data_IF_556872428888
#
_entry.id   IF_556872428888
#
_cell.length_a   1.000
_cell.length_b   1.000
_cell.length_c   1.000
_cell.angle_alpha   90.00
_cell.angle_beta   90.00
_cell.angle_gamma   90.00
#
_symmetry.space_group_name_H-M   'P 1'
#
loop_
_entity.id
_entity.type
_entity.pdbx_description
1 polymer ?
#
# COMPACT_ATOMS: atom_id res chain seq x y z
N UNK A 1 -23.04 -5.72 17.31
CA UNK A 1 -23.44 -4.62 16.79
C UNK A 1 -22.04 -4.13 16.53
N UNK A 2 -22.17 -4.35 14.91
CA UNK A 2 -20.91 -4.14 13.83
C UNK A 2 -21.08 -3.80 12.37
N UNK A 3 -21.34 -2.71 11.93
CA UNK A 3 -21.14 -2.71 10.40
C UNK A 3 -21.45 -1.15 10.08
N UNK A 4 -21.69 -0.37 10.59
CA UNK A 4 -21.87 0.73 9.79
C UNK A 4 -20.48 1.98 9.63
N UNK A 5 -19.33 1.67 10.03
CA UNK A 5 -18.38 2.08 10.00
C UNK A 5 -17.41 2.03 8.90
N UNK A 6 -17.89 0.65 7.95
CA UNK A 6 -17.03 0.38 6.89
C UNK A 6 -17.02 0.79 5.51
N UNK A 7 -18.64 1.97 5.17
CA UNK A 7 -18.58 2.57 4.27
C UNK A 7 -17.85 3.93 3.77
N UNK A 8 -17.79 4.27 5.31
CA UNK A 8 -17.27 5.92 5.71
C UNK A 8 -15.39 5.56 5.37
N UNK A 9 -14.84 4.50 5.59
CA UNK A 9 -13.50 4.13 5.50
C UNK A 9 -12.73 3.93 4.10
N UNK A 10 -14.47 3.08 3.39
CA UNK A 10 -13.61 2.99 2.09
C UNK A 10 -13.92 4.33 1.41
N UNK A 11 -14.54 4.84 1.21
CA UNK A 11 -14.75 6.54 0.69
C UNK A 11 -14.13 7.20 1.00
N UNK A 12 -13.06 7.10 2.43
CA UNK A 12 -11.94 8.11 2.74
C UNK A 12 -10.64 7.69 1.85
N UNK A 13 -10.63 6.24 1.80
CA UNK A 13 -9.48 5.70 1.46
C UNK A 13 -9.44 6.26 -0.11
N UNK A 14 -10.78 6.00 -0.78
CA UNK A 14 -10.68 6.17 -2.54
C UNK A 14 -11.00 7.92 -3.05
N UNK A 15 -11.04 8.55 -1.50
CA UNK A 15 -11.13 10.01 -1.62
C UNK A 15 -9.21 10.26 -1.54
N UNK A 16 -8.79 10.07 -0.45
CA UNK A 16 -7.41 9.98 -0.22
C UNK A 16 -6.35 9.91 -1.49
N UNK A 17 -6.78 8.11 -1.92
CA UNK A 17 -6.55 8.02 -3.58
C UNK A 17 -6.63 8.83 -4.62
N UNK A 18 -7.89 9.42 -4.82
CA UNK A 18 -7.85 10.46 -5.76
C UNK A 18 -7.30 11.90 -5.81
N UNK A 19 -7.02 12.22 -4.33
CA UNK A 19 -6.67 13.28 -4.11
C UNK A 19 -5.25 13.18 -4.75
N UNK A 20 -4.16 12.25 -3.72
CA UNK A 20 -3.06 11.62 -4.50
C UNK A 20 -2.61 11.63 -5.73
N UNK A 21 -3.50 11.11 -6.25
CA UNK A 21 -3.39 10.93 -8.06
C UNK A 21 -3.64 12.41 -8.52
N UNK A 22 -4.28 13.31 -8.54
CA UNK A 22 -4.21 14.65 -8.68
C UNK A 22 -3.08 15.42 -8.56
N UNK A 23 -2.35 15.36 -7.28
CA UNK A 23 -1.43 15.78 -7.05
C UNK A 23 -0.20 15.69 -7.82
N UNK A 24 -0.22 13.88 -7.93
CA UNK A 24 1.24 13.94 -8.50
C UNK A 24 1.13 13.59 -10.20
N UNK A 25 -0.46 13.99 -10.72
CA UNK A 25 -0.50 14.69 -12.02
C UNK A 25 -0.18 15.98 -12.19
N UNK A 26 -0.25 16.98 -11.17
CA UNK A 26 0.32 18.17 -11.03
C UNK A 26 1.73 18.24 -10.96
N UNK A 27 2.00 17.60 -9.88
CA UNK A 27 3.49 17.08 -10.18
C UNK A 27 4.70 17.02 -11.23
N UNK A 28 3.69 16.02 -11.93
CA UNK A 28 4.39 15.50 -13.25
C UNK A 28 4.29 16.58 -13.90
N UNK A 29 3.16 17.20 -14.08
CA UNK A 29 3.28 18.53 -15.32
C UNK A 29 4.22 19.64 -14.85
N UNK A 30 4.38 20.37 -13.38
CA UNK A 30 5.11 21.11 -13.06
C UNK A 30 6.70 20.18 -13.81
N UNK A 31 6.99 18.70 -13.39
CA UNK A 31 8.30 18.34 -13.57
C UNK A 31 8.53 18.30 -15.69
N UNK A 32 7.61 17.97 -16.09
CA UNK A 32 7.52 17.91 -17.50
C UNK A 32 7.84 20.03 -17.98
N UNK A 33 7.10 20.77 -17.15
CA UNK A 33 7.54 22.18 -18.02
C UNK A 33 8.75 22.45 -17.05
N UNK A 34 8.92 22.04 -16.31
CA UNK A 34 11.10 22.36 -15.92
C UNK A 34 11.68 21.96 -16.74
N UNK A 35 11.47 20.62 -17.32
CA UNK A 35 12.15 19.59 -17.93
C UNK A 35 11.99 20.62 -19.32
N UNK A 36 11.03 20.90 -19.70
CA UNK A 36 11.15 21.68 -21.24
C UNK A 36 11.93 22.83 -21.58
N UNK A 37 11.73 23.68 -20.02
CA UNK A 37 12.28 25.07 -20.01
C UNK A 37 13.88 24.85 -20.03
N UNK A 38 14.02 23.59 -19.31
CA UNK A 38 15.71 23.16 -19.20
C UNK A 38 16.21 22.98 -20.71
N UNK A 39 15.64 21.63 -21.46
CA UNK A 39 15.47 21.63 -23.19
C UNK A 39 15.83 23.30 -23.67
N UNK A 40 14.77 24.02 -23.40
CA UNK A 40 15.15 25.54 -24.13
C UNK A 40 16.11 25.96 -24.08
N UNK A 41 16.41 26.17 -22.85
CA UNK A 41 17.36 27.35 -22.45
C UNK A 41 18.50 26.40 -22.94
N UNK A 42 19.20 25.00 -22.83
CA UNK A 42 20.34 24.34 -23.42
C UNK A 42 20.18 24.11 -25.50
N UNK A 43 18.90 24.27 -25.42
CA UNK A 43 19.71 24.50 -26.95
C UNK A 43 19.61 26.08 -27.79
N UNK A 44 18.79 27.22 -26.88
CA UNK A 44 18.44 28.35 -27.30
C UNK A 44 19.87 29.12 -26.70
N UNK A 45 20.47 28.83 -25.79
CA UNK A 45 21.44 29.74 -25.06
C UNK A 45 22.70 28.67 -24.82
N UNK A 46 22.76 27.63 -25.84
CA UNK A 46 23.95 26.69 -25.91
C UNK A 46 25.02 27.92 -25.98
N UNK A 47 26.19 27.62 -24.91
CA UNK A 47 27.69 28.82 -24.71
C UNK A 47 27.37 29.83 -24.17
N UNK A 48 26.09 30.60 -23.29
CA UNK A 48 25.50 31.63 -22.36
C UNK A 48 26.57 31.54 -21.49
N UNK A 49 26.38 32.95 -20.84
CA UNK A 49 26.50 32.95 -19.04
C UNK A 49 26.78 31.55 -17.96
N UNK A 50 27.77 31.90 -17.32
CA UNK A 50 27.78 30.95 -16.07
C UNK A 50 25.71 31.03 -15.75
N UNK A 51 25.13 32.35 -15.40
CA UNK A 51 24.17 32.43 -15.38
C UNK A 51 22.80 31.08 -15.79
N UNK A 52 23.06 31.13 -17.15
CA UNK A 52 22.00 30.52 -18.12
C UNK A 52 22.43 28.82 -18.11
N UNK A 53 23.71 28.83 -17.77
CA UNK A 53 24.13 26.89 -17.38
C UNK A 53 23.79 26.61 -16.16
N UNK A 54 23.83 27.74 -15.24
CA UNK A 54 23.47 27.12 -13.43
C UNK A 54 21.58 27.41 -13.53
N UNK A 55 21.01 27.89 -14.35
CA UNK A 55 19.16 27.91 -14.55
C UNK A 55 18.84 26.53 -15.02
N UNK A 56 19.75 26.08 -16.45
CA UNK A 56 19.69 24.42 -16.82
C UNK A 56 19.99 23.57 -16.13
N UNK A 57 20.67 23.54 -15.56
CA UNK A 57 20.90 22.38 -14.13
C UNK A 57 19.48 22.60 -12.99
N UNK A 58 19.52 23.48 -12.41
CA UNK A 58 18.52 23.86 -11.72
C UNK A 58 16.98 23.74 -12.22
N UNK A 59 16.91 23.53 -13.32
CA UNK A 59 15.69 23.45 -13.83
C UNK A 59 15.67 21.83 -14.21
N UNK A 60 16.47 21.17 -14.24
CA UNK A 60 16.82 19.85 -14.60
C UNK A 60 16.83 18.94 -13.28
N UNK A 61 17.39 19.29 -12.35
CA UNK A 61 17.00 18.66 -10.60
C UNK A 61 15.60 19.26 -10.30
N UNK A 62 15.00 19.69 -10.89
CA UNK A 62 13.88 20.28 -10.37
C UNK A 62 12.88 19.27 -11.37
N UNK A 63 12.82 18.96 -12.08
CA UNK A 63 12.23 18.50 -13.23
C UNK A 63 12.42 16.77 -12.38
N UNK A 64 13.64 16.28 -11.97
CA UNK A 64 14.26 14.97 -12.33
C UNK A 64 13.35 15.00 -10.44
N UNK A 65 13.03 15.61 -9.87
CA UNK A 65 12.50 15.52 -7.96
C UNK A 65 10.98 15.63 -8.70
N UNK A 66 10.81 16.61 -8.94
CA UNK A 66 8.89 16.19 -9.48
C UNK A 66 9.09 15.11 -10.23
N UNK A 67 9.44 14.58 -11.72
CA UNK A 67 8.97 13.47 -12.29
C UNK A 67 9.23 12.55 -10.93
N UNK A 68 10.48 12.00 -10.84
CA UNK A 68 10.37 10.95 -9.67
C UNK A 68 9.66 11.25 -8.75
N UNK A 69 9.32 11.75 -7.91
CA UNK A 69 8.03 12.40 -6.60
C UNK A 69 6.99 11.65 -7.30
N UNK A 70 6.35 12.64 -8.40
CA UNK A 70 5.02 11.89 -9.14
C UNK A 70 5.37 10.39 -9.88
N UNK A 71 6.36 9.80 -9.76
CA UNK A 71 6.42 8.08 -10.26
C UNK A 71 6.00 7.61 -9.37
N UNK A 72 6.94 7.52 -8.04
CA UNK A 72 6.50 6.84 -6.82
C UNK A 72 5.50 6.88 -6.11
N UNK A 73 4.84 8.39 -6.17
CA UNK A 73 3.87 8.75 -6.28
C UNK A 73 2.37 7.64 -6.41
N UNK A 74 2.86 7.83 -8.04
CA UNK A 74 1.49 6.62 -8.58
C UNK A 74 1.57 5.27 -8.86
N UNK A 75 3.31 4.84 -8.16
CA UNK A 75 3.43 3.66 -8.08
C UNK A 75 2.66 3.39 -7.00
N UNK A 76 2.80 4.00 -5.88
CA UNK A 76 2.61 3.91 -4.40
C UNK A 76 0.97 4.00 -4.48
N UNK A 77 0.55 4.36 -5.31
CA UNK A 77 -1.05 4.28 -4.76
C UNK A 77 -1.82 3.57 -5.89
N UNK A 78 -1.21 3.08 -7.41
CA UNK A 78 -2.07 2.50 -8.06
C UNK A 78 -1.74 0.90 -7.60
N UNK A 79 -0.51 0.50 -7.22
CA UNK A 79 0.15 -0.63 -6.72
C UNK A 79 0.01 -0.90 -5.23
N UNK A 80 -0.36 -0.18 -4.43
CA UNK A 80 -0.78 -0.17 -3.34
C UNK A 80 0.45 -0.19 -2.35
N UNK A 81 1.45 0.29 -2.88
CA UNK A 81 3.43 -0.11 -2.36
C UNK A 81 2.99 0.98 -1.38
N UNK A 82 3.30 0.60 -0.26
CA UNK A 82 3.38 1.31 1.24
C UNK A 82 4.56 2.04 1.12
N UNK A 83 6.29 1.59 0.50
CA UNK A 83 7.24 1.69 0.38
C UNK A 83 7.27 2.71 -0.56
N UNK A 84 6.91 2.65 -1.80
CA UNK A 84 6.84 4.11 -2.86
C UNK A 84 6.04 4.80 -2.25
N UNK A 85 5.22 4.97 -1.52
CA UNK A 85 4.12 6.09 -0.72
C UNK A 85 5.18 6.84 0.37
N UNK A 86 6.10 6.40 1.26
CA UNK A 86 6.29 6.60 2.10
C UNK A 86 7.86 7.31 1.36
N UNK A 87 8.26 6.78 0.37
CA UNK A 87 9.65 7.68 -0.34
C UNK A 87 8.95 8.89 -1.05
N UNK A 88 7.87 9.16 -1.90
CA UNK A 88 7.35 10.16 -2.24
C UNK A 88 6.77 10.96 -1.24
N UNK A 89 5.99 10.32 -0.22
CA UNK A 89 6.05 11.81 0.91
C UNK A 89 6.89 12.30 1.28
N UNK A 90 8.08 11.24 1.82
CA UNK A 90 9.63 12.00 2.24
C UNK A 90 10.47 12.89 1.42
N UNK A 91 9.94 12.85 0.11
CA UNK A 91 10.29 13.91 -0.96
C UNK A 91 9.77 14.77 -1.00
N UNK A 92 8.86 15.15 -0.58
CA UNK A 92 8.01 15.87 -0.48
C UNK A 92 8.35 17.10 0.19
N UNK A 93 8.79 16.76 1.41
CA UNK A 93 8.98 17.75 2.62
C UNK A 93 10.46 18.78 1.89
N UNK A 94 12.00 18.45 0.92
CA UNK A 94 12.45 18.96 0.72
C UNK A 94 12.04 19.99 -0.41
N UNK A 95 11.14 19.81 -1.20
CA UNK A 95 10.69 20.12 -2.23
C UNK A 95 9.83 21.42 -1.73
N UNK A 96 9.01 20.74 -0.50
CA UNK A 96 8.34 22.19 0.26
C UNK A 96 9.33 23.32 0.97
N UNK A 97 10.12 22.69 1.52
CA UNK A 97 10.97 23.64 1.88
C UNK A 97 11.88 24.55 1.19
N UNK A 98 11.81 23.89 -0.36
CA UNK A 98 12.81 24.68 -0.88
C UNK A 98 11.64 25.57 -1.89
N UNK A 99 10.48 25.10 -2.30
CA UNK A 99 9.22 26.12 -2.56
C UNK A 99 9.03 27.20 -1.77
N UNK A 100 9.06 26.92 -0.22
CA UNK A 100 8.40 27.91 0.58
C UNK A 100 10.18 29.23 0.49
N UNK A 101 11.50 28.82 0.44
CA UNK A 101 12.07 29.38 0.43
C UNK A 101 12.09 30.45 -1.10
N UNK A 102 12.16 29.61 -1.98
CA UNK A 102 12.03 30.50 -3.19
C UNK A 102 11.06 31.41 -3.25
N UNK A 103 9.71 30.71 -2.68
CA UNK A 103 8.56 31.99 -2.61
C UNK A 103 9.27 33.25 -1.63
N UNK A 104 9.53 32.79 -0.86
CA UNK A 104 10.15 34.05 0.45
C UNK A 104 11.45 34.82 -0.44
N UNK A 105 12.18 34.20 -0.78
CA UNK A 105 13.05 35.24 -1.69
C UNK A 105 12.54 36.08 -2.61
N UNK A 106 11.80 35.41 -4.10
CA UNK A 106 10.52 36.30 -4.62
C UNK A 106 10.00 37.49 -3.85
N UNK A 107 9.54 37.18 -3.31
CA UNK A 107 8.64 38.13 -2.38
C UNK A 107 9.49 39.18 -2.04
N UNK A 108 11.01 39.17 -1.67
CA UNK A 108 11.39 40.26 -1.07
C UNK A 108 12.75 40.91 -2.22
N UNK A 109 12.73 39.95 -3.55
CA UNK A 109 13.16 40.54 -4.72
C UNK A 109 12.01 41.29 -5.49
N UNK A 110 11.18 41.40 -5.43
CA UNK A 110 10.25 41.90 -6.30
C UNK A 110 10.31 43.12 -6.73
N UNK A 111 11.11 44.39 -6.24
CA UNK A 111 11.51 45.36 -6.51
C UNK A 111 12.40 45.43 -7.67
N UNK A 112 13.68 44.23 -7.61
CA UNK A 112 14.85 44.57 -8.22
C UNK A 112 13.78 43.50 -9.63
N UNK A 113 13.13 42.69 -9.44
CA UNK A 113 12.65 41.92 -10.53
C UNK A 113 11.57 42.79 -11.42
N UNK A 114 11.05 44.05 -10.98
CA UNK A 114 10.14 44.79 -11.32
C UNK A 114 10.69 45.84 -12.30
N UNK A 115 11.64 46.61 -11.33
CA UNK A 115 12.46 47.46 -12.23
C UNK A 115 13.25 46.74 -13.16
N UNK A 116 13.39 45.93 -13.77
CA UNK A 116 14.15 44.48 -14.86
C UNK A 116 12.79 44.82 -15.67
N UNK A 117 11.60 44.91 -15.68
CA UNK A 117 10.20 44.47 -16.82
C UNK A 117 10.11 45.66 -16.83
N UNK A 118 10.00 46.71 -15.84
CA UNK A 118 9.70 48.28 -16.04
C UNK A 118 10.29 48.64 -17.04
N UNK A 119 11.79 48.66 -16.87
CA UNK A 119 13.10 49.27 -17.73
C UNK A 119 12.86 48.66 -19.21
N UNK A 120 12.22 47.28 -19.77
CA UNK A 120 12.41 46.78 -20.71
C UNK A 120 10.56 46.77 -21.45
N UNK A 121 9.15 47.25 -20.79
CA UNK A 121 7.92 47.33 -20.50
C UNK A 121 7.33 48.36 -20.15
N UNK A 122 7.65 50.11 -19.94
CA UNK A 122 6.98 50.46 -18.91
C UNK A 122 5.75 50.49 -18.67
N UNK A 123 4.55 50.58 -20.12
CA UNK A 123 3.47 50.55 -20.23
C UNK A 123 2.35 49.80 -19.36
N UNK A 124 3.44 48.43 -18.89
CA UNK A 124 2.86 46.70 -18.35
C UNK A 124 3.80 46.36 -17.10
N UNK A 125 3.62 47.89 -16.61
CA UNK A 125 4.52 47.63 -15.29
C UNK A 125 3.16 47.29 -13.96
N UNK A 126 2.08 47.78 -14.22
CA UNK A 126 1.16 47.34 -13.15
C UNK A 126 0.41 45.48 -13.83
N UNK A 127 0.36 45.05 -14.84
CA UNK A 127 -0.02 43.83 -15.42
C UNK A 127 1.14 42.93 -14.67
N UNK A 128 2.30 43.38 -15.17
CA UNK A 128 3.14 42.83 -14.44
C UNK A 128 3.88 42.23 -13.20
N UNK A 129 3.45 43.23 -12.28
CA UNK A 129 3.13 43.13 -11.04
C UNK A 129 2.26 42.37 -10.26
N UNK A 130 0.68 42.40 -11.08
CA UNK A 130 0.22 40.96 -11.15
C UNK A 130 0.41 39.98 -11.24
N UNK A 131 0.98 39.76 -12.22
CA UNK A 131 1.40 38.19 -12.34
C UNK A 131 2.57 37.67 -11.93
N UNK A 132 3.49 38.68 -11.17
CA UNK A 132 4.74 38.31 -10.39
C UNK A 132 4.44 38.39 -9.14
N UNK A 133 3.05 38.62 -8.39
CA UNK A 133 2.42 37.98 -7.42
C UNK A 133 1.59 36.57 -7.46
N UNK A 134 0.98 36.52 -8.80
CA UNK A 134 0.46 35.36 -8.74
C UNK A 134 1.80 34.47 -9.23
N UNK A 135 2.90 34.42 -9.68
CA UNK A 135 3.67 33.50 -9.89
C UNK A 135 3.95 33.30 -7.80
N UNK A 136 4.44 34.36 -7.77
CA UNK A 136 4.68 34.21 -6.22
C UNK A 136 3.28 33.23 -5.38
N UNK A 137 2.49 33.68 -5.43
CA UNK A 137 0.85 32.72 -4.78
C UNK A 137 1.56 31.95 -5.03
N UNK A 138 1.71 31.18 -6.15
CA UNK A 138 1.82 29.44 -6.74
C UNK A 138 3.21 29.00 -6.48
N UNK A 139 3.78 29.67 -6.06
CA UNK A 139 4.86 28.94 -5.59
C UNK A 139 4.66 28.45 -4.13
N UNK A 140 3.78 29.44 -3.36
CA UNK A 140 3.77 28.88 -2.15
C UNK A 140 2.46 28.08 -1.61
N UNK A 141 1.42 28.01 -2.91
CA UNK A 141 1.02 27.07 -3.44
C UNK A 141 1.35 25.61 -3.32
N UNK A 142 2.03 26.19 -4.57
CA UNK A 142 2.99 24.53 -4.74
C UNK A 142 3.67 23.53 -3.26
N UNK A 143 4.24 24.61 -2.53
CA UNK A 143 4.90 23.86 -1.06
C UNK A 143 3.51 23.35 -0.35
N UNK A 144 2.56 24.73 0.07
CA UNK A 144 1.67 23.62 0.52
C UNK A 144 0.79 22.32 -0.26
N UNK A 145 0.97 22.55 -1.26
CA UNK A 145 0.44 20.77 -1.97
C UNK A 145 1.10 19.62 -1.81
N UNK A 146 2.96 20.20 -1.61
CA UNK A 146 3.73 19.03 -1.17
C UNK A 146 3.36 18.69 0.47
N UNK A 147 3.00 19.54 0.89
CA UNK A 147 2.65 19.36 2.71
C UNK A 147 1.50 18.08 2.76
N UNK A 148 0.36 18.76 1.49
CA UNK A 148 -1.07 17.47 1.76
C UNK A 148 -0.25 16.39 1.13
N UNK A 149 0.80 16.22 0.38
CA UNK A 149 1.18 15.25 -0.30
C UNK A 149 1.79 14.18 0.64
N UNK A 150 2.76 14.79 1.34
CA UNK A 150 3.41 14.22 2.24
C UNK A 150 2.46 13.33 3.96
N UNK A 151 1.52 14.55 4.09
CA UNK A 151 0.39 14.06 4.91
C UNK A 151 -0.58 12.85 4.11
N UNK A 152 -0.99 13.01 3.05
CA UNK A 152 -1.47 12.16 2.91
C UNK A 152 -0.92 10.49 2.04
N UNK A 153 0.17 10.59 1.61
CA UNK A 153 1.01 9.73 1.33
C UNK A 153 1.71 8.81 2.64
N UNK A 154 1.42 9.80 3.48
CA UNK A 154 2.00 9.09 5.46
C UNK A 154 0.91 8.69 5.61
N UNK A 155 -0.30 9.22 5.81
CA UNK A 155 -2.07 8.29 6.31
C UNK A 155 -2.04 7.17 5.52
N UNK A 156 -1.80 7.07 3.89
CA UNK A 156 -2.18 6.19 3.25
C UNK A 156 -1.71 4.88 3.42
N UNK A 157 -0.01 5.21 3.56
CA UNK A 157 0.65 4.07 3.98
C UNK A 157 0.62 3.58 4.72
N UNK A 158 0.38 3.91 6.32
CA UNK A 158 -0.05 3.51 7.35
C UNK A 158 -1.20 2.59 7.10
N UNK A 159 -2.28 2.83 6.86
CA UNK A 159 -3.35 2.35 6.33
C UNK A 159 -3.05 1.05 5.77
N UNK A 160 -2.16 1.23 4.58
CA UNK A 160 -1.55 -0.20 3.84
C UNK A 160 -0.95 -0.86 4.46
N UNK A 161 -0.13 -0.64 5.72
CA UNK A 161 0.78 -1.53 6.66
C UNK A 161 0.07 -2.02 7.34
N UNK A 162 -1.05 -1.38 8.26
CA UNK A 162 -2.04 -1.80 8.98
C UNK A 162 -2.82 -3.41 8.50
N UNK A 163 -3.62 -2.76 7.44
CA UNK A 163 -3.99 -3.58 6.60
C UNK A 163 -3.07 -4.96 6.07
N UNK A 164 -1.87 -5.24 5.74
CA UNK A 164 -1.26 -5.96 5.44
C UNK A 164 -0.96 -6.96 6.68
N UNK A 165 -0.53 -6.64 8.40
CA UNK A 165 -0.83 -6.86 9.24
C UNK A 165 -1.46 -7.50 9.41
N UNK A 166 -3.11 -6.99 9.70
CA UNK A 166 -4.01 -7.65 9.88
C UNK A 166 -3.86 -8.76 9.51
N UNK A 167 -3.74 -9.22 8.04
CA UNK A 167 -4.15 -10.13 6.51
C UNK A 167 -2.85 -11.08 7.24
N UNK A 168 -1.54 -10.94 7.55
CA UNK A 168 -1.03 -11.69 8.22
C UNK A 168 -1.10 -12.19 9.44
N UNK A 169 -1.54 -11.58 10.16
CA UNK A 169 -1.90 -12.19 11.29
C UNK A 169 -3.20 -13.01 11.37
N UNK A 170 -4.36 -12.98 11.01
CA UNK A 170 -5.28 -13.62 10.10
C UNK A 170 -5.17 -15.09 9.43
N UNK A 171 -4.14 -14.70 8.61
CA UNK A 171 -3.38 -16.53 7.88
C UNK A 171 -2.56 -16.97 8.53
N UNK A 172 -2.07 -16.63 9.68
CA UNK A 172 -1.11 -17.10 10.55
C UNK A 172 -1.78 -18.19 11.39
N UNK A 173 -3.09 -16.99 12.22
CA UNK A 173 -4.23 -17.70 12.90
C UNK A 173 -4.51 -18.70 12.55
N UNK A 174 -5.06 -19.11 10.86
CA UNK A 174 -5.88 -20.09 10.19
C UNK A 174 -4.90 -21.25 9.59
N UNK A 175 -3.18 -20.97 9.64
CA UNK A 175 -2.17 -22.38 9.79
C UNK A 175 -2.46 -22.62 10.91
N UNK A 176 -2.23 -22.12 12.10
CA UNK A 176 -2.30 -22.35 13.32
C UNK A 176 -3.38 -23.14 13.57
N UNK A 177 -4.76 -22.75 13.49
CA UNK A 177 -5.69 -23.63 12.92
C UNK A 177 -6.11 -25.14 12.39
N UNK A 178 -5.57 -24.78 11.33
CA UNK A 178 -5.58 -25.77 10.62
C UNK A 178 -4.28 -27.12 11.25
N UNK A 179 -2.70 -26.81 11.64
CA UNK A 179 -1.93 -27.59 12.17
C UNK A 179 -2.56 -28.51 13.19
N UNK A 180 -3.03 -27.42 14.03
CA UNK A 180 -4.05 -28.00 15.49
C UNK A 180 -5.08 -29.09 15.49
N UNK A 181 -5.83 -28.70 14.25
CA UNK A 181 -6.84 -29.85 13.54
C UNK A 181 -5.77 -31.29 12.60
N UNK A 182 -5.02 -31.04 12.49
CA UNK A 182 -4.46 -31.95 11.50
C UNK A 182 -3.54 -33.08 12.86
N UNK A 183 -3.22 -32.18 13.84
CA UNK A 183 -2.25 -33.09 15.33
C UNK A 183 -3.04 -33.95 15.96
N UNK A 184 -5.08 -33.10 16.18
CA UNK A 184 -5.97 -34.28 16.17
C UNK A 184 -6.52 -35.01 15.75
N UNK A 185 -6.68 -34.86 14.81
CA UNK A 185 -6.35 -35.93 13.48
C UNK A 185 -5.42 -36.90 13.13
N UNK A 186 -3.89 -36.46 13.49
CA UNK A 186 -2.91 -37.57 13.57
C UNK A 186 -3.08 -38.57 14.96
N UNK A 187 -3.23 -37.49 16.27
CA UNK A 187 -2.94 -38.15 17.36
C UNK A 187 -4.43 -39.46 17.29
N UNK A 188 -5.56 -38.76 16.97
CA UNK A 188 -6.73 -39.99 17.11
C UNK A 188 -6.53 -41.03 15.78
N UNK A 189 -5.49 -41.05 15.02
CA UNK A 189 -5.41 -41.81 14.18
C UNK A 189 -4.17 -42.65 14.47
N UNK A 190 -3.30 -42.34 15.27
CA UNK A 190 -2.19 -43.03 15.66
C UNK A 190 -2.72 -43.99 17.09
N UNK A 191 -4.02 -43.07 18.04
CA UNK A 191 -4.66 -43.89 18.86
C UNK A 191 -5.47 -45.22 18.38
N UNK A 192 -6.72 -45.04 17.62
CA UNK A 192 -6.85 -45.76 16.72
C UNK A 192 -5.86 -47.22 16.38
N UNK A 193 -5.19 -47.07 15.62
CA UNK A 193 -3.88 -47.85 15.38
C UNK A 193 -3.17 -48.49 16.37
N UNK A 194 -2.66 -47.91 17.37
CA UNK A 194 -2.44 -48.47 18.61
C UNK A 194 -3.40 -49.41 19.30
N UNK A 195 -4.37 -49.18 19.59
CA UNK A 195 -5.83 -50.06 20.21
C UNK A 195 -5.84 -51.62 19.00
N UNK A 196 -5.68 -50.66 17.24
CA UNK A 196 -5.80 -52.23 16.49
C UNK A 196 -4.56 -53.66 17.02
N UNK A 197 -3.46 -52.68 17.08
CA UNK A 197 -1.89 -53.78 17.43
C UNK A 197 -2.12 -54.29 18.72
N UNK A 198 -3.15 -53.36 20.03
CA UNK A 198 -3.17 -54.26 21.09
C UNK A 198 -4.10 -55.08 21.08
N UNK A 199 -5.15 -55.13 20.11
CA UNK A 199 -6.26 -56.38 20.02
C UNK A 199 -5.76 -57.31 19.03
N UNK A 200 -5.12 -57.27 18.30
CA UNK A 200 -4.39 -57.95 17.37
C UNK A 200 -2.82 -58.90 18.31
N UNK A 201 -2.28 -58.29 19.14
CA UNK A 201 -0.99 -59.18 20.01
C UNK A 201 -1.79 -59.46 20.75
N UNK A 202 -3.41 -59.27 21.61
CA UNK A 202 -4.15 -60.32 22.64
C UNK A 202 -4.55 -61.48 21.62
N UNK A 203 -5.08 -61.42 20.58
CA UNK A 203 -5.61 -62.40 20.11
C UNK A 203 -4.72 -63.66 19.36
N UNK A 204 -3.42 -63.07 19.02
CA UNK A 204 -2.60 -63.95 18.30
C UNK A 204 -1.92 -64.29 19.09
N UNK A 205 -1.07 -63.75 20.31
CA UNK A 205 -0.03 -63.53 21.69
C UNK A 205 -0.56 -63.51 22.57
N UNK A 206 -2.34 -64.17 23.10
CA UNK A 206 -2.08 -64.35 24.67
C UNK A 206 -1.43 -64.56 25.66
N UNK A 207 -1.20 -63.79 26.61
CA UNK A 207 -0.33 -63.55 27.56
C UNK A 207 -0.67 -65.01 28.51
N UNK A 208 0.28 -65.83 28.66
CA UNK A 208 0.04 -67.15 29.48
C UNK A 208 -1.01 -66.66 30.69
N UNK A 209 -1.83 -67.61 30.71
CA UNK A 209 -3.13 -67.59 31.74
C UNK A 209 -2.16 -67.32 33.29
N UNK A 210 -2.54 -66.67 34.34
CA UNK A 210 -2.26 -66.41 35.28
C UNK A 210 -3.29 -67.33 35.74
N UNK A 211 -3.27 -68.39 36.47
CA UNK A 211 -4.17 -69.31 36.91
C UNK A 211 -5.16 -68.26 38.15
N UNK A 212 -6.17 -67.95 37.69
CA UNK A 212 -7.27 -67.03 38.48
C UNK A 212 -8.05 -65.78 37.64
N UNK A 213 -8.70 -65.86 36.46
CA UNK A 213 -10.01 -65.23 35.30
C UNK A 213 -10.57 -65.76 34.80
N UNK A 214 -11.70 -66.43 34.94
CA UNK A 214 -12.93 -66.80 33.47
C UNK A 214 -12.81 -65.54 33.55
N UNK A 215 -13.07 -64.91 32.22
CA UNK A 215 -13.61 -63.62 32.34
C UNK A 215 -13.23 -63.30 30.81
N UNK A 216 -14.17 -63.10 30.02
CA UNK A 216 -14.56 -63.02 28.74
C UNK A 216 -13.74 -62.53 28.11
N UNK A 217 -12.82 -62.93 27.11
CA UNK A 217 -12.29 -62.16 25.80
C UNK A 217 -13.47 -61.82 25.36
N UNK A 218 -13.94 -60.69 24.89
CA UNK A 218 -14.23 -60.14 24.13
C UNK A 218 -14.04 -60.33 22.09
N UNK A 219 -14.90 -61.07 21.52
CA UNK A 219 -14.30 -61.67 20.39
C UNK A 219 -14.57 -60.42 19.28
N UNK A 220 -15.46 -59.43 19.63
CA UNK A 220 -15.91 -58.41 18.70
C UNK A 220 -14.82 -57.23 17.93
N UNK A 221 -14.70 -57.24 17.36
CA UNK A 221 -14.02 -56.53 16.48
C UNK A 221 -14.51 -55.00 16.94
N UNK A 222 -13.75 -54.11 17.84
CA UNK A 222 -14.11 -52.41 18.37
C UNK A 222 -14.93 -51.75 17.42
N UNK A 223 -14.79 -52.09 15.87
CA UNK A 223 -15.23 -50.80 15.03
C UNK A 223 -15.79 -52.07 14.18
N UNK A 224 -16.96 -52.94 14.49
CA UNK A 224 -18.01 -53.38 13.51
C UNK A 224 -19.15 -52.90 14.11
N UNK A 225 -20.01 -52.13 15.18
CA UNK A 225 -20.66 -51.36 15.85
C UNK A 225 -20.64 -49.96 15.46
N UNK A 226 -19.82 -49.41 14.63
CA UNK A 226 -20.13 -47.87 14.05
C UNK A 226 -20.27 -47.80 12.85
N UNK A 227 -20.97 -48.78 12.11
CA UNK A 227 -21.01 -48.55 10.44
C UNK A 227 -23.02 -48.76 10.31
N UNK A 228 -23.38 -48.13 11.23
CA UNK A 228 -24.74 -48.07 11.07
C UNK A 228 -25.32 -46.57 11.87
N UNK A 229 -25.36 -45.72 11.25
CA UNK A 229 -26.29 -44.19 11.20
C UNK A 229 -25.73 -43.31 12.31
N UNK A 230 -24.57 -42.94 11.67
CA UNK A 230 -24.95 -41.22 11.61
C UNK A 230 -24.83 -40.64 9.79
N UNK A 231 -25.66 -40.64 9.16
CA UNK A 231 -25.98 -39.36 8.42
C UNK A 231 -25.06 -38.08 9.04
N UNK A 232 -23.73 -37.59 8.26
CA UNK A 232 -23.47 -36.53 8.06
C UNK A 232 -23.78 -35.56 7.75
N UNK A 233 -25.12 -35.36 8.33
CA UNK A 233 -26.02 -33.92 8.41
C UNK A 233 -24.94 -32.50 7.89
N UNK A 234 -25.29 -32.76 6.98
CA UNK A 234 -24.65 -30.95 6.35
C UNK A 234 -25.30 -30.19 6.97
N UNK A 235 -24.77 -29.88 8.47
CA UNK A 235 -25.07 -28.05 9.13
C UNK A 235 -24.38 -27.28 8.42
N UNK A 236 -24.92 -26.34 7.10
CA UNK A 236 -24.56 -25.42 6.76
C UNK A 236 -23.68 -24.72 7.51
N UNK A 237 -22.23 -24.91 7.02
CA UNK A 237 -21.53 -23.81 6.49
C UNK A 237 -21.16 -23.18 5.82
N UNK A 238 -21.41 -22.09 5.06
CA UNK A 238 -21.02 -21.52 3.83
C UNK A 238 -19.74 -21.44 3.80
N UNK A 239 -19.13 -22.20 2.46
CA UNK A 239 -17.98 -22.11 1.76
C UNK A 239 -17.94 -20.81 1.30
N UNK A 240 -16.66 -20.34 1.57
CA UNK A 240 -16.45 -18.66 1.26
C UNK A 240 -15.74 -19.33 -0.44
N UNK A 241 -16.07 -20.21 -0.99
CA UNK A 241 -15.47 -20.81 -2.04
C UNK A 241 -16.77 -20.04 -3.39
N UNK A 242 -17.38 -19.50 -3.25
CA UNK A 242 -18.13 -18.99 -4.28
C UNK A 242 -18.35 -17.33 -4.38
N UNK A 243 -17.11 -16.71 -4.03
CA UNK A 243 -16.69 -15.13 -4.11
C UNK A 243 -15.87 -15.09 -4.72
N UNK A 244 -15.33 -15.99 -5.24
CA UNK A 244 -14.21 -16.12 -5.96
C UNK A 244 -14.17 -16.33 -7.37
N UNK A 245 -15.55 -15.59 -8.12
CA UNK A 245 -15.55 -15.94 -9.66
C UNK A 245 -14.35 -14.28 -10.47
N UNK A 246 -13.45 -14.96 -10.94
CA UNK A 246 -12.85 -13.40 -11.21
C UNK A 246 -13.61 -13.21 -12.70
N UNK A 247 -14.54 -11.94 -12.89
CA UNK A 247 -14.67 -11.21 -14.00
C UNK A 247 -13.58 -11.58 -15.09
N UNK A 248 -14.32 -12.83 -15.64
CA UNK A 248 -13.91 -12.31 -17.67
C UNK A 248 -14.60 -12.90 -18.48
N UNK A 249 -15.73 -11.71 -18.31
CA UNK A 249 -16.36 -11.82 -19.58
C UNK A 249 -16.72 -10.39 -20.09
N UNK A 250 -16.12 -9.96 -20.81
CA UNK A 250 -16.28 -8.82 -21.11
C UNK A 250 -14.57 -8.08 -21.94
N UNK A 251 -13.83 -8.47 -22.68
CA UNK A 251 -13.17 -8.07 -24.09
C UNK A 251 -13.15 -9.28 -24.89
#
# INVERSE_FOLDING_TARGET
>A
MANRTGCCASCCKMLKKFSLLLINTADAGIGCAALGLAIYLRSNKAGAEVAVQRAVHASLFLAGAFLLGAALGFGGTVFDSPCALRLSGLLAIPLAIVGAGAGIYMATMKDSCLDYVAKATPSEEQTASHYYWFVVGGVFGGAVLEMIRYSLAKNLSRTLSSEADDLRVSLAAEEAASNARREVSEAARTGRFDQLRAYYRDKYNPPEPDEESVGAASSRNPFEDDSDGDEVNPLHGESPAKAAQPWYAGL
#
